data_IF_948954808121
#
_entry.id   IF_948954808121
#
_cell.length_a   1.000
_cell.length_b   1.000
_cell.length_c   1.000
_cell.angle_alpha   90.00
_cell.angle_beta   90.00
_cell.angle_gamma   90.00
#
_symmetry.space_group_name_H-M   'P 1'
#
loop_
_entity.id
_entity.type
_entity.pdbx_description
1 polymer ?
#
# COMPACT_ATOMS: atom_id res chain seq x y z
N UNK A 1 -1.26 -0.55 -8.59
CA UNK A 1 -0.05 -0.57 -8.57
C UNK A 1 0.72 -1.78 -8.00
N UNK A 2 1.89 -2.00 -8.56
CA UNK A 2 2.53 -3.25 -8.04
C UNK A 2 4.10 -2.57 -6.69
N UNK A 3 3.44 -3.57 -5.62
CA UNK A 3 4.43 -3.21 -4.83
C UNK A 3 5.55 -4.30 -4.27
N UNK A 4 6.70 -4.27 -3.12
CA UNK A 4 6.95 -5.36 -2.14
C UNK A 4 8.18 -5.67 -3.20
N UNK A 5 8.66 -6.57 -3.36
CA UNK A 5 9.59 -7.98 -3.62
C UNK A 5 9.49 -7.85 -4.90
N UNK A 6 8.54 -8.05 -5.52
CA UNK A 6 8.13 -7.96 -7.24
C UNK A 6 8.59 -6.92 -7.51
N UNK A 7 7.60 -5.57 -6.86
CA UNK A 7 8.25 -4.11 -8.10
C UNK A 7 9.88 -3.91 -7.23
N UNK A 8 10.25 -4.24 -6.39
CA UNK A 8 11.90 -4.04 -5.88
C UNK A 8 13.01 -4.96 -6.32
N UNK A 9 12.60 -6.03 -7.36
CA UNK A 9 13.26 -7.26 -7.68
C UNK A 9 14.31 -8.21 -6.62
N UNK A 10 13.06 -8.31 -5.89
CA UNK A 10 13.81 -9.13 -4.78
C UNK A 10 13.10 -10.59 -4.45
N UNK A 11 12.35 -10.81 -5.33
CA UNK A 11 11.23 -11.55 -5.01
C UNK A 11 11.90 -13.05 -4.91
N UNK A 12 11.20 -13.70 -4.29
CA UNK A 12 12.20 -15.63 -4.44
C UNK A 12 10.58 -16.03 -4.72
N UNK A 13 10.88 -17.51 -5.26
CA UNK A 13 10.33 -18.54 -5.43
C UNK A 13 8.67 -18.42 -5.26
N UNK A 14 8.94 -18.02 -3.61
CA UNK A 14 7.69 -18.29 -2.12
C UNK A 14 7.57 -17.16 -1.90
N UNK A 15 8.02 -15.95 -2.98
CA UNK A 15 6.86 -14.43 -2.57
C UNK A 15 5.75 -14.13 -3.39
N UNK A 16 4.96 -13.58 -2.97
CA UNK A 16 3.59 -13.27 -3.14
C UNK A 16 4.09 -11.94 -3.72
N UNK A 17 2.75 -11.78 -4.70
CA UNK A 17 2.85 -10.75 -5.67
C UNK A 17 1.87 -9.35 -5.10
N UNK A 18 2.29 -8.54 -4.30
CA UNK A 18 1.80 -7.51 -3.86
C UNK A 18 0.83 -6.59 -4.89
N UNK A 19 -0.15 -6.15 -4.79
CA UNK A 19 -0.99 -5.44 -5.92
C UNK A 19 -1.95 -4.48 -5.03
N UNK A 20 -1.48 -2.93 -4.61
CA UNK A 20 -2.25 -2.31 -4.09
C UNK A 20 -3.11 -1.44 -5.35
N UNK A 21 -4.54 -1.22 -4.78
CA UNK A 21 -5.10 -0.77 -5.28
C UNK A 21 -5.95 0.76 -5.05
N UNK A 22 -5.69 1.59 -5.36
CA UNK A 22 -6.31 2.98 -5.28
C UNK A 22 -7.94 3.48 -5.88
N UNK A 23 -8.78 3.79 -4.75
CA UNK A 23 -9.96 3.65 -4.74
C UNK A 23 -10.11 5.68 -4.86
N UNK A 24 -11.12 5.96 -5.94
CA UNK A 24 -11.62 7.52 -5.74
C UNK A 24 -12.25 7.94 -4.65
N UNK A 25 -12.58 7.23 -4.04
CA UNK A 25 -13.23 7.90 -2.57
C UNK A 25 -12.85 7.32 -1.15
N UNK A 26 -11.99 8.56 -0.90
CA UNK A 26 -11.80 8.20 0.81
C UNK A 26 -13.08 8.28 1.72
N UNK A 27 -13.80 8.52 1.48
CA UNK A 27 -15.20 7.74 2.77
C UNK A 27 -15.99 7.25 2.58
N UNK A 28 -15.25 5.90 2.25
CA UNK A 28 -15.82 4.56 2.60
C UNK A 28 -15.17 4.15 3.63
N UNK A 29 -16.76 3.37 4.60
CA UNK A 29 -15.90 2.83 5.98
C UNK A 29 -15.34 1.50 5.77
N UNK A 30 -14.79 1.37 6.78
CA UNK A 30 -13.98 -0.08 6.64
C UNK A 30 -14.79 -1.16 5.94
N UNK A 31 -16.05 -1.29 6.33
CA UNK A 31 -16.84 -2.40 5.91
C UNK A 31 -16.72 -2.43 4.09
N UNK A 32 -17.17 -0.90 4.01
CA UNK A 32 -17.15 -0.95 2.07
C UNK A 32 -15.80 -1.34 1.44
N UNK A 33 -14.66 -1.01 2.15
CA UNK A 33 -13.34 -1.05 1.76
C UNK A 33 -13.22 -2.64 2.07
N UNK A 34 -13.22 -3.08 2.83
CA UNK A 34 -13.02 -4.76 3.31
C UNK A 34 -14.41 -5.40 2.10
N UNK A 35 -15.53 -4.84 1.88
CA UNK A 35 -16.08 -5.60 0.66
C UNK A 35 -15.46 -5.84 -0.57
N UNK A 36 -14.88 -4.32 -0.60
CA UNK A 36 -13.90 -3.75 -2.26
C UNK A 36 -13.48 -4.79 -2.38
N UNK A 37 -12.12 -5.37 -1.14
CA UNK A 37 -10.59 -6.09 -1.16
C UNK A 37 -11.64 -7.42 -1.73
N UNK A 38 -12.58 -7.82 -0.92
CA UNK A 38 -13.19 -9.01 -1.28
C UNK A 38 -13.78 -9.43 -3.22
N UNK A 39 -14.43 -8.15 -3.70
CA UNK A 39 -14.65 -8.33 -4.87
C UNK A 39 -13.69 -8.86 -5.74
N UNK A 40 -12.23 -7.89 -5.61
CA UNK A 40 -11.26 -7.92 -6.08
C UNK A 40 -10.71 -9.40 -5.78
N UNK A 41 -10.21 -9.98 -4.68
CA UNK A 41 -9.65 -11.16 -4.64
C UNK A 41 -10.70 -11.99 -5.23
N UNK A 42 -12.18 -12.28 -4.87
CA UNK A 42 -13.07 -13.36 -6.10
C UNK A 42 -12.39 -13.44 -7.79
N UNK A 43 -12.26 -12.35 -8.41
CA UNK A 43 -11.86 -12.29 -9.36
C UNK A 43 -10.12 -12.62 -9.67
N UNK A 44 -9.47 -13.09 -8.72
CA UNK A 44 -7.86 -12.99 -8.72
C UNK A 44 -7.68 -14.88 -8.54
N UNK A 45 -7.35 -15.37 -10.15
CA UNK A 45 -7.00 -16.59 -10.36
C UNK A 45 -6.10 -17.27 -9.87
N UNK A 46 -4.89 -16.30 -9.32
CA UNK A 46 -3.45 -16.67 -9.02
C UNK A 46 -3.48 -16.27 -7.51
N UNK A 47 -3.24 -17.88 -6.79
CA UNK A 47 -3.18 -17.56 -4.62
C UNK A 47 -1.84 -16.82 -4.71
N UNK A 48 -0.71 -16.36 -5.12
CA UNK A 48 0.37 -16.41 -4.72
C UNK A 48 -0.05 -14.29 -4.61
N UNK A 49 -1.35 -13.58 -5.74
CA UNK A 49 -1.46 -12.31 -5.54
C UNK A 49 -2.17 -12.02 -4.17
N UNK A 50 -1.63 -10.95 -3.51
CA UNK A 50 -2.04 -10.26 -2.68
C UNK A 50 -2.87 -8.86 -2.66
N UNK A 51 -4.01 -9.10 -2.71
CA UNK A 51 -4.75 -7.50 -3.03
C UNK A 51 -4.78 -6.41 -1.55
N UNK A 52 -4.32 -5.46 -2.01
CA UNK A 52 -4.42 -4.42 -0.99
C UNK A 52 -4.98 -3.14 -1.10
N UNK A 53 -5.83 -2.89 -0.28
CA UNK A 53 -6.56 -1.30 -0.54
C UNK A 53 -5.75 -0.60 -0.15
N UNK A 54 -5.34 0.80 -0.45
CA UNK A 54 -4.29 1.73 -0.17
C UNK A 54 -4.67 2.33 1.19
N UNK A 55 -6.40 2.67 1.10
CA UNK A 55 -6.56 3.55 2.52
C UNK A 55 -6.93 2.63 3.60
N UNK A 56 -6.60 1.23 3.49
CA UNK A 56 -6.67 0.21 4.75
C UNK A 56 -5.35 0.63 5.07
N UNK A 57 -4.36 0.92 4.16
CA UNK A 57 -2.96 0.67 4.68
C UNK A 57 -2.45 1.54 5.78
N UNK A 58 -1.34 1.15 6.72
CA UNK A 58 -0.81 2.08 7.77
C UNK A 58 -0.23 3.07 6.94
N UNK A 59 0.23 4.66 7.32
CA UNK A 59 0.70 5.39 6.76
C UNK A 59 1.93 4.85 6.59
N UNK A 60 2.68 3.96 7.39
CA UNK A 60 4.23 3.33 6.86
C UNK A 60 4.31 2.49 5.69
N UNK A 61 2.91 1.76 5.61
CA UNK A 61 3.09 0.75 4.21
C UNK A 61 2.66 1.87 3.09
N UNK A 62 1.61 3.21 3.40
CA UNK A 62 1.45 3.57 2.47
C UNK A 62 2.06 4.41 1.52
N UNK A 63 3.20 5.19 2.10
CA UNK A 63 4.57 5.42 1.84
C UNK A 63 5.36 4.74 0.77
N UNK A 64 5.55 3.57 1.50
CA UNK A 64 6.66 2.62 0.82
C UNK A 64 5.76 2.05 -0.58
N UNK A 65 4.25 1.98 -0.91
CA UNK A 65 3.45 1.73 -2.07
C UNK A 65 3.86 3.06 -2.97
N UNK A 66 3.69 3.89 -2.57
CA UNK A 66 3.99 5.25 -3.32
C UNK A 66 5.56 5.44 -3.83
N UNK A 67 6.48 5.25 -3.15
CA UNK A 67 7.72 4.62 -3.28
C UNK A 67 8.66 3.93 -4.13
N UNK A 68 7.74 2.66 -3.34
CA UNK A 68 8.18 1.48 -4.44
C UNK A 68 7.49 0.58 -5.30
N UNK A 69 6.43 1.72 -5.55
CA UNK A 69 5.65 0.91 -6.18
C UNK A 69 5.42 1.32 -7.97
N UNK A 70 5.22 0.12 -8.37
CA UNK A 70 5.11 0.06 -10.11
C UNK A 70 4.13 0.33 -10.59
N UNK A 71 3.09 1.39 -11.13
CA UNK A 71 1.92 1.49 -11.33
C UNK A 71 1.87 0.72 -13.28
N UNK A 72 0.89 -0.40 -12.46
CA UNK A 72 0.26 -1.24 -13.76
C UNK A 72 -1.43 -0.95 -14.14
N UNK A 73 -1.66 0.44 -13.75
CA UNK A 73 -2.91 0.79 -14.43
C UNK A 73 -3.43 2.49 -13.51
N UNK A 74 -3.45 3.34 -14.64
CA UNK A 74 -3.96 4.20 -13.27
C UNK A 74 -5.02 4.97 -14.85
N UNK A 75 -6.71 5.52 -13.98
CA UNK A 75 -7.14 5.77 -14.70
C UNK A 75 -7.26 7.04 -14.16
N UNK A 76 -6.97 7.84 -13.45
CA UNK A 76 -7.00 9.30 -13.10
C UNK A 76 -5.99 9.56 -12.52
N UNK A 77 -4.53 9.93 -12.87
CA UNK A 77 -3.58 10.63 -12.40
C UNK A 77 -3.91 11.36 -11.77
N UNK A 78 -4.52 12.68 -11.68
CA UNK A 78 -4.54 13.80 -11.01
C UNK A 78 -5.25 13.38 -9.10
N UNK A 79 -6.16 12.37 -9.41
CA UNK A 79 -6.11 11.65 -8.32
C UNK A 79 -5.09 11.05 -7.83
N UNK A 80 -4.38 10.26 -8.05
CA UNK A 80 -3.08 9.84 -7.79
C UNK A 80 -2.00 10.25 -6.91
N UNK A 81 -1.99 11.85 -8.17
CA UNK A 81 -1.35 12.78 -6.95
C UNK A 81 -1.63 13.52 -5.94
N UNK A 82 -2.86 13.70 -6.00
CA UNK A 82 -3.62 14.15 -4.72
C UNK A 82 -3.19 13.53 -3.58
N UNK A 83 -3.54 11.67 -3.61
CA UNK A 83 -3.43 10.70 -2.93
C UNK A 83 -1.81 10.76 -2.50
N UNK A 84 -1.17 10.72 -3.39
CA UNK A 84 0.63 10.58 -2.86
C UNK A 84 1.14 12.29 -1.96
N UNK A 85 0.55 12.97 -2.90
CA UNK A 85 1.11 14.52 -1.63
C UNK A 85 0.24 14.38 -0.18
N UNK A 86 -0.68 14.27 -0.61
CA UNK A 86 -1.63 13.97 1.17
C UNK A 86 -0.72 12.83 1.67
N UNK A 87 -0.52 11.78 1.56
CA UNK A 87 -0.15 10.83 1.60
C UNK A 87 1.63 11.13 2.62
N UNK A 88 2.07 11.90 1.48
CA UNK A 88 3.81 12.58 1.43
C UNK A 88 3.72 13.43 2.93
N UNK A 89 2.49 14.26 3.23
CA UNK A 89 2.56 15.02 4.54
C UNK A 89 2.41 14.34 5.66
N UNK A 90 1.24 13.26 5.58
CA UNK A 90 1.13 12.85 6.58
C UNK A 90 2.11 11.58 6.98
N UNK A 91 2.70 10.94 6.38
CA UNK A 91 3.93 10.39 7.02
C UNK A 91 4.99 11.64 7.01
N UNK A 92 5.48 12.91 6.74
CA UNK A 92 6.50 13.40 7.38
C UNK A 92 5.82 14.11 8.73
N UNK A 93 4.96 13.79 9.03
CA UNK A 93 4.15 14.64 10.69
C UNK A 93 4.54 13.23 11.36
N UNK A 94 4.34 11.84 10.81
CA UNK A 94 4.35 10.13 11.59
C UNK A 94 5.81 9.87 11.38
N UNK A 95 6.96 10.40 10.79
CA UNK A 95 8.12 9.84 10.52
C UNK A 95 8.89 9.69 11.42
N UNK A 96 9.45 10.76 12.79
CA UNK A 96 9.87 11.01 13.77
C UNK A 96 9.34 9.60 14.77
N UNK A 97 8.15 9.67 14.67
CA UNK A 97 7.59 8.62 15.73
C UNK A 97 7.93 7.38 15.46
N UNK A 98 8.25 6.99 14.20
CA UNK A 98 8.23 5.85 13.46
C UNK A 98 9.44 5.49 13.56
N UNK A 99 10.53 6.32 13.31
CA UNK A 99 12.14 6.03 12.97
C UNK A 99 12.34 5.87 15.06
N UNK A 100 11.78 6.38 15.76
CA UNK A 100 12.05 6.16 17.22
C UNK A 100 11.34 4.79 17.51
N UNK A 101 10.17 4.80 17.43
CA UNK A 101 9.62 3.18 17.52
C UNK A 101 10.91 2.64 16.90
N UNK A 102 11.25 2.61 16.03
CA UNK A 102 12.26 1.38 15.01
C UNK A 102 13.37 1.29 15.80
N UNK A 103 13.96 2.15 16.69
CA UNK A 103 15.23 2.43 17.01
C UNK A 103 14.88 1.86 18.32
N UNK A 104 14.00 1.73 19.58
CA UNK A 104 13.69 0.90 20.23
C UNK A 104 13.36 -0.33 20.04
N UNK A 105 13.20 -0.84 19.54
CA UNK A 105 13.34 -2.31 19.24
C UNK A 105 14.25 -2.77 18.94
N UNK A 106 15.27 -2.15 17.93
CA UNK A 106 16.58 -2.85 17.54
C UNK A 106 17.43 -2.23 18.66
N UNK A 107 17.48 -1.84 19.67
CA UNK A 107 18.41 -2.00 20.79
C UNK A 107 17.17 -2.20 22.59
N UNK A 108 16.32 -2.89 21.83
CA UNK A 108 15.97 -4.10 23.02
C UNK A 108 15.98 -5.28 23.16
N UNK A 109 17.13 -5.33 22.01
CA UNK A 109 17.98 -6.88 21.89
C UNK A 109 19.54 -6.62 23.08
#
# INVERSE_FOLDING_TARGET
>A
MLFGSYARGEARKESDIDVCIFLKDEKRDKVSLSQKKMDYMGVVDNEKVQVHIFQNLPIFMRIRVLKEGKILFCKDEDMLYEIAFKTIKEFEDFEKYYKEYLGSILHAR
#
